data_IF_490529721168
#
_entry.id   IF_490529721168
#
_cell.length_a   1.000
_cell.length_b   1.000
_cell.length_c   1.000
_cell.angle_alpha   90.00
_cell.angle_beta   90.00
_cell.angle_gamma   90.00
#
_symmetry.space_group_name_H-M   'P 1'
#
loop_
_entity.id
_entity.type
_entity.pdbx_description
1 polymer ?
#
# COMPACT_ATOMS: atom_id res chain seq x y z
N UNK A 1 -1.40 4.70 -24.67
CA UNK A 1 -2.13 6.38 -23.62
C UNK A 1 -0.71 6.68 -23.01
N UNK A 2 -0.63 8.12 -22.41
CA UNK A 2 -0.17 8.18 -21.59
C UNK A 2 -0.82 8.38 -20.33
N UNK A 3 -0.61 7.75 -18.86
CA UNK A 3 -1.28 7.77 -18.03
C UNK A 3 -1.71 9.09 -17.42
N UNK A 4 -3.14 9.29 -16.38
CA UNK A 4 -2.75 10.49 -15.87
C UNK A 4 -2.29 10.54 -14.76
N UNK A 5 -2.01 11.85 -13.95
CA UNK A 5 -1.19 11.57 -12.49
C UNK A 5 -2.42 12.32 -11.81
N UNK A 6 -2.42 11.46 -10.83
CA UNK A 6 -4.24 12.23 -10.00
C UNK A 6 -3.16 12.31 -8.41
N UNK A 7 -3.23 13.86 -8.53
CA UNK A 7 -2.44 14.04 -6.78
C UNK A 7 -3.49 14.36 -5.46
N UNK A 8 -2.85 13.70 -4.32
CA UNK A 8 -3.14 13.03 -3.70
C UNK A 8 -2.58 14.30 -2.35
N UNK A 9 -3.23 15.17 -1.72
CA UNK A 9 -4.30 15.80 -1.52
C UNK A 9 -4.65 16.30 -2.34
N UNK A 10 -4.24 16.99 -3.29
CA UNK A 10 -4.71 18.11 -4.51
C UNK A 10 -5.65 17.84 -4.92
N UNK A 11 -6.16 16.36 -5.94
CA UNK A 11 -7.49 16.28 -6.33
C UNK A 11 -8.75 15.62 -6.12
N UNK A 12 -8.05 14.40 -4.73
CA UNK A 12 -8.82 13.98 -3.89
C UNK A 12 -8.41 14.41 -2.63
N UNK A 13 -9.03 14.31 -1.25
CA UNK A 13 -8.51 14.58 0.09
C UNK A 13 -8.43 12.74 0.49
N UNK A 14 -8.22 11.68 -0.03
CA UNK A 14 -7.54 10.45 0.22
C UNK A 14 -7.01 9.85 -0.81
N UNK A 15 -6.32 8.30 -0.35
CA UNK A 15 -5.62 8.02 -1.67
C UNK A 15 -6.21 6.66 -1.82
N UNK A 16 -7.82 6.41 -1.37
CA UNK A 16 -8.77 5.13 -2.06
C UNK A 16 -9.28 6.20 -3.06
N UNK A 17 -9.88 7.39 -2.46
CA UNK A 17 -11.07 8.01 -3.58
C UNK A 17 -9.47 8.40 -5.28
N UNK A 18 -8.32 8.55 -4.70
CA UNK A 18 -7.67 9.51 -5.87
C UNK A 18 -7.44 7.49 -6.78
N UNK A 19 -7.41 5.99 -6.51
CA UNK A 19 -7.32 4.90 -7.07
C UNK A 19 -8.92 4.86 -7.65
N UNK A 20 -9.78 5.29 -6.71
CA UNK A 20 -11.18 4.84 -7.26
C UNK A 20 -11.73 5.55 -8.47
N UNK A 21 -11.08 6.67 -8.41
CA UNK A 21 -11.03 7.82 -10.01
C UNK A 21 -9.63 7.28 -11.20
N UNK A 22 -9.18 6.17 -10.88
CA UNK A 22 -7.94 5.67 -11.66
C UNK A 22 -8.53 5.46 -12.54
N UNK A 23 -8.07 5.00 -14.28
CA UNK A 23 -8.33 3.71 -14.72
C UNK A 23 -6.73 3.22 -14.98
N UNK A 24 -6.17 1.90 -15.93
CA UNK A 24 -5.10 1.35 -15.69
C UNK A 24 -4.23 2.58 -17.04
N UNK A 25 -2.61 2.27 -16.56
CA UNK A 25 -1.60 3.32 -16.64
C UNK A 25 -1.80 4.63 -16.00
N UNK A 26 -2.96 4.93 -15.27
CA UNK A 26 -2.73 5.89 -14.57
C UNK A 26 -1.90 6.12 -12.77
N UNK A 27 -1.54 7.13 -13.14
CA UNK A 27 -0.40 7.26 -11.63
C UNK A 27 -1.23 8.48 -10.22
N UNK A 28 -1.23 7.47 -9.06
CA UNK A 28 -1.80 8.31 -7.69
C UNK A 28 -0.73 8.58 -6.80
N UNK A 29 -0.31 10.36 -7.25
CA UNK A 29 1.01 10.85 -7.09
C UNK A 29 0.43 11.40 -5.04
N UNK A 30 1.40 10.98 -4.22
CA UNK A 30 1.08 11.31 -3.25
C UNK A 30 2.30 12.70 -2.40
N UNK A 31 1.71 13.33 -2.18
CA UNK A 31 2.90 14.44 -1.72
C UNK A 31 2.44 14.29 -0.36
N UNK A 32 3.88 14.95 0.20
CA UNK A 32 4.71 14.41 1.33
C UNK A 32 3.58 14.82 2.39
N UNK A 33 3.64 14.14 3.27
CA UNK A 33 2.54 13.99 4.80
C UNK A 33 2.61 12.90 5.38
N UNK A 34 1.54 12.77 6.46
CA UNK A 34 0.88 11.82 7.13
C UNK A 34 -0.49 11.73 6.85
N UNK A 35 -0.75 10.82 5.99
CA UNK A 35 -1.92 9.95 5.61
C UNK A 35 -2.83 8.99 6.97
N UNK A 36 -3.77 9.57 7.31
CA UNK A 36 -4.84 8.69 8.44
C UNK A 36 -6.07 8.91 8.22
N UNK A 37 -6.48 8.30 9.22
CA UNK A 37 -8.21 7.96 9.19
C UNK A 37 -8.69 7.48 7.78
N UNK A 38 -10.08 6.97 7.63
CA UNK A 38 -10.92 6.41 6.41
C UNK A 38 -10.51 6.78 4.79
N UNK A 39 -10.09 6.03 4.36
CA UNK A 39 -9.78 6.02 2.86
C UNK A 39 -8.21 6.43 2.44
N UNK A 40 -7.15 6.36 3.92
CA UNK A 40 -6.05 6.33 3.89
C UNK A 40 -5.20 4.96 4.63
N UNK A 41 -6.36 3.59 4.84
CA UNK A 41 -6.07 2.79 5.30
C UNK A 41 -6.91 1.67 4.76
N UNK A 42 -6.45 0.35 4.69
CA UNK A 42 -7.13 -0.90 3.66
C UNK A 42 -7.42 -0.41 2.96
N UNK A 43 -6.21 -0.18 1.94
CA UNK A 43 -6.24 0.94 0.88
C UNK A 43 -5.76 -0.59 -0.23
N UNK A 44 -7.13 -0.60 -1.15
CA UNK A 44 -7.39 -1.21 -2.39
C UNK A 44 -7.20 -0.68 -3.70
N UNK A 45 -6.69 -1.49 -4.95
CA UNK A 45 -6.42 -1.26 -6.13
C UNK A 45 -7.21 -1.59 -6.78
N UNK A 46 -8.25 -2.37 -6.05
CA UNK A 46 -9.34 -3.08 -6.83
C UNK A 46 -8.96 -3.61 -8.15
N UNK A 47 -8.07 -3.86 -8.34
CA UNK A 47 -7.55 -5.27 -9.73
C UNK A 47 -6.79 -3.99 -10.76
N UNK A 48 -6.54 -2.59 -10.74
CA UNK A 48 -6.10 -1.71 -11.25
C UNK A 48 -4.63 -1.86 -11.83
N UNK A 49 -4.32 -2.13 -12.73
CA UNK A 49 -2.89 -1.65 -13.41
C UNK A 49 -2.27 -0.24 -13.04
N UNK A 50 -2.20 0.30 -11.99
CA UNK A 50 -1.65 1.75 -11.37
C UNK A 50 -0.54 1.90 -10.83
N UNK A 51 -0.03 2.63 -10.75
CA UNK A 51 0.76 3.21 -9.99
C UNK A 51 0.39 4.17 -9.00
N UNK A 52 1.04 3.91 -7.80
CA UNK A 52 0.87 4.39 -6.51
C UNK A 52 2.01 5.20 -5.83
N UNK A 53 2.46 5.84 -6.10
CA UNK A 53 3.81 6.58 -5.30
C UNK A 53 3.97 7.60 -4.76
N UNK A 54 5.00 8.30 -4.09
CA UNK A 54 5.40 9.58 -3.08
C UNK A 54 5.59 10.56 -4.56
N UNK A 55 5.86 11.69 -3.69
CA UNK A 55 6.53 12.68 -4.88
C UNK A 55 8.33 12.71 -4.60
N UNK A 56 8.28 11.96 -3.23
CA UNK A 56 9.82 12.87 -2.54
C UNK A 56 10.45 11.69 -1.82
N UNK A 57 9.24 10.24 -1.64
CA UNK A 57 10.42 9.05 -0.92
C UNK A 57 9.32 8.83 0.20
N UNK A 58 9.48 7.31 0.29
CA UNK A 58 9.17 7.13 1.93
C UNK A 58 9.71 7.52 3.16
N UNK A 59 10.52 8.48 3.10
CA UNK A 59 10.65 9.19 4.56
C UNK A 59 10.18 10.67 4.33
N UNK A 60 9.40 10.49 3.58
CA UNK A 60 8.42 11.87 3.37
C UNK A 60 7.11 11.88 3.35
N UNK A 61 6.70 10.45 2.84
CA UNK A 61 5.03 10.01 3.04
C UNK A 61 4.93 8.96 3.56
N UNK A 62 4.30 9.02 4.70
CA UNK A 62 3.88 8.31 5.72
C UNK A 62 2.06 7.91 5.70
N UNK A 63 1.93 6.67 5.53
CA UNK A 63 1.10 5.98 5.80
C UNK A 63 0.60 5.58 7.25
N UNK A 64 -0.54 5.93 8.22
CA UNK A 64 -0.58 5.97 9.38
C UNK A 64 -1.89 5.22 9.19
N UNK A 65 -2.04 3.97 9.96
CA UNK A 65 -3.25 2.93 9.42
C UNK A 65 -3.77 3.43 11.26
N UNK A 66 -3.21 3.91 12.04
CA UNK A 66 -3.23 4.45 13.40
C UNK A 66 -3.84 2.79 14.41
N UNK A 67 -3.16 1.92 14.10
CA UNK A 67 -3.62 0.27 14.81
C UNK A 67 -5.03 -0.30 14.51
N UNK A 68 -5.81 0.48 12.97
CA UNK A 68 -6.49 0.22 12.79
C UNK A 68 -7.04 -0.30 10.99
N UNK A 69 -6.83 -1.41 10.78
CA UNK A 69 -6.78 -2.20 9.39
C UNK A 69 -5.60 -2.18 9.39
N UNK A 70 -5.32 -2.17 7.86
CA UNK A 70 -4.24 -2.49 6.71
C UNK A 70 -3.71 -1.47 6.69
N UNK A 71 -2.45 -1.47 5.70
CA UNK A 71 -1.81 -0.32 4.74
C UNK A 71 -2.16 -0.83 3.51
N UNK A 72 -2.38 -1.59 3.01
CA UNK A 72 -3.05 -1.90 1.78
C UNK A 72 -3.17 -3.47 1.43
N UNK A 73 -4.33 -3.48 0.84
CA UNK A 73 -4.41 -4.94 0.33
C UNK A 73 -4.93 -5.37 -1.32
N UNK A 74 -4.01 -6.32 -1.82
CA UNK A 74 -3.90 -6.53 -3.18
C UNK A 74 -4.75 -7.60 -3.05
N UNK A 75 -6.54 -8.15 -3.75
CA UNK A 75 -7.36 -9.47 -3.70
C UNK A 75 -8.06 -9.32 -4.56
N UNK A 76 -7.79 -8.57 -5.78
CA UNK A 76 -8.60 -8.70 -7.01
C UNK A 76 -7.97 -9.00 -8.08
N UNK A 77 -6.91 -9.87 -8.25
CA UNK A 77 -6.16 -10.17 -9.16
C UNK A 77 -4.66 -9.25 -9.58
N UNK A 78 -4.55 -8.29 -8.84
CA UNK A 78 -3.40 -7.29 -9.21
C UNK A 78 -2.36 -8.04 -10.08
N UNK A 79 -1.68 -7.80 -11.17
CA UNK A 79 -0.83 -7.68 -11.49
C UNK A 79 0.90 -7.18 -11.38
N UNK A 80 1.39 -7.70 -11.85
CA UNK A 80 3.09 -6.79 -11.85
C UNK A 80 2.66 -5.06 -12.38
N UNK A 81 1.79 -4.87 -13.21
CA UNK A 81 1.00 -3.38 -13.17
C UNK A 81 0.71 -2.59 -12.05
N UNK A 82 0.10 -3.50 -11.24
CA UNK A 82 0.17 -2.49 -10.03
C UNK A 82 1.09 -2.20 -9.20
N UNK A 83 1.54 -1.11 -8.83
CA UNK A 83 2.86 -0.67 -8.34
C UNK A 83 2.21 0.51 -7.10
N UNK A 84 3.16 0.06 -5.90
CA UNK A 84 2.92 0.26 -4.89
C UNK A 84 4.64 0.89 -5.13
N UNK A 85 4.90 2.06 -4.54
CA UNK A 85 5.92 2.30 -4.68
C UNK A 85 6.43 3.63 -3.49
N UNK A 86 7.42 3.15 -3.04
CA UNK A 86 8.04 4.90 -2.11
C UNK A 86 7.16 5.31 -0.93
N UNK A 87 6.88 4.61 -0.40
CA UNK A 87 5.70 4.67 0.77
C UNK A 87 6.08 4.38 1.48
N UNK A 88 6.11 4.90 3.55
CA UNK A 88 6.14 4.51 4.56
C UNK A 88 5.28 3.85 4.94
N UNK A 89 4.86 2.41 5.21
CA UNK A 89 3.65 2.13 5.87
C UNK A 89 3.49 1.19 7.62
N UNK A 90 2.81 2.13 8.11
CA UNK A 90 3.23 1.97 9.53
C UNK A 90 1.62 1.91 9.96
N UNK A 91 1.95 0.94 11.49
CA UNK A 91 0.96 0.82 12.85
C UNK A 91 -0.16 0.07 12.18
N UNK A 92 0.17 -0.63 10.86
CA UNK A 92 -1.33 -1.11 10.84
C UNK A 92 -1.18 -2.73 11.93
N UNK A 93 -2.93 -2.71 12.26
CA UNK A 93 -2.89 -3.92 12.90
C UNK A 93 -4.60 -4.34 12.69
N UNK A 94 -4.25 -5.79 12.50
CA UNK A 94 -5.57 -6.50 12.31
C UNK A 94 -5.20 -8.34 13.02
N UNK A 95 -6.25 -8.81 13.51
CA UNK A 95 -6.24 -9.76 14.28
C UNK A 95 -5.21 -11.05 13.35
N UNK A 96 -5.42 -11.39 12.12
CA UNK A 96 -4.83 -12.56 11.50
C UNK A 96 -3.90 -12.46 10.62
N UNK A 97 -3.87 -11.94 9.56
CA UNK A 97 -3.16 -11.55 8.34
C UNK A 97 -2.86 -10.29 7.96
N UNK A 98 -1.35 -10.04 7.16
CA UNK A 98 -1.21 -8.70 6.78
C UNK A 98 -1.43 -7.55 7.11
N UNK A 99 -0.65 -7.09 7.87
CA UNK A 99 -1.31 -5.80 8.81
C UNK A 99 -0.67 -4.63 7.94
N UNK A 100 0.46 -4.48 7.47
CA UNK A 100 1.21 -3.34 6.53
C UNK A 100 0.58 -3.51 5.34
N UNK A 101 0.97 -5.01 4.37
CA UNK A 101 0.32 -5.59 3.29
C UNK A 101 -0.16 -6.48 3.04
N UNK A 102 -1.54 -6.75 2.38
CA UNK A 102 -1.86 -8.39 1.97
C UNK A 102 -1.78 -8.57 1.18
N UNK A 103 -1.18 -9.35 0.26
CA UNK A 103 -1.14 -9.86 -1.21
C UNK A 103 -1.70 -11.03 -0.99
N UNK A 104 -3.07 -11.47 -1.75
CA UNK A 104 -3.86 -12.76 -1.48
C UNK A 104 -4.64 -12.77 -3.51
N UNK A 105 -4.04 -13.74 -4.06
CA UNK A 105 -4.86 -13.97 -5.16
C UNK A 105 -3.89 -13.52 -6.48
N UNK A 106 -2.89 -12.52 -5.72
CA UNK A 106 -2.28 -11.22 -6.49
C UNK A 106 -1.03 -11.08 -7.06
N UNK A 107 -0.22 -10.85 -8.01
CA UNK A 107 1.01 -10.27 -8.07
C UNK A 107 1.70 -9.61 -8.18
N UNK A 108 1.39 -8.02 -7.75
CA UNK A 108 1.41 -6.81 -7.82
C UNK A 108 3.08 -6.60 -7.28
N UNK A 109 3.72 -5.00 -7.65
CA UNK A 109 4.75 -4.57 -7.68
C UNK A 109 5.13 -3.81 -6.51
N UNK A 110 5.80 -4.36 -5.52
CA UNK A 110 6.25 -3.39 -4.48
C UNK A 110 7.29 -2.88 -3.65
N UNK A 111 7.70 -2.06 -4.20
CA UNK A 111 9.17 -1.17 -4.21
C UNK A 111 9.69 0.29 -3.80
N UNK A 112 10.84 -0.02 -3.17
CA UNK A 112 11.09 1.01 -2.32
C UNK A 112 10.33 1.74 -1.50
N UNK A 113 9.62 0.91 -0.46
CA UNK A 113 8.35 1.25 0.22
C UNK A 113 9.78 1.10 2.14
N UNK A 114 9.14 1.63 3.11
CA UNK A 114 9.36 1.27 4.19
C UNK A 114 8.01 0.72 5.15
N UNK A 115 8.13 -0.69 5.44
CA UNK A 115 6.72 -1.44 5.72
C UNK A 115 7.46 -1.60 7.65
N UNK A 116 6.91 -0.78 8.40
CA UNK A 116 7.42 -0.69 9.95
C UNK A 116 6.15 -0.56 10.90
N UNK A 117 6.43 -1.20 12.03
CA UNK A 117 5.53 -1.12 13.04
C UNK A 117 3.69 -1.56 12.85
N UNK A 118 4.03 -2.30 11.81
CA UNK A 118 2.63 -3.52 11.87
C UNK A 118 2.29 -4.89 12.61
N UNK A 119 1.65 -5.07 12.85
CA UNK A 119 1.21 -6.06 14.04
C UNK A 119 0.11 -6.84 13.83
N UNK A 120 0.35 -8.00 13.56
CA UNK A 120 -0.44 -9.15 13.21
C UNK A 120 -0.46 -11.10 13.97
N UNK A 121 -1.35 -11.41 13.20
CA UNK A 121 -0.41 -13.09 14.13
C UNK A 121 0.01 -13.59 13.24
N UNK A 122 0.02 -13.12 11.59
CA UNK A 122 0.94 -13.77 10.37
C UNK A 122 1.01 -12.57 9.59
N UNK A 123 2.65 -12.63 9.24
CA UNK A 123 3.10 -11.60 8.03
C UNK A 123 2.43 -10.29 8.33
N UNK A 124 3.23 -9.58 9.43
CA UNK A 124 2.72 -8.47 10.12
C UNK A 124 3.46 -7.29 8.94
N UNK A 125 4.49 -7.39 8.39
CA UNK A 125 5.20 -6.90 7.52
C UNK A 125 4.25 -6.65 5.92
N UNK A 126 4.55 -7.42 5.23
CA UNK A 126 3.75 -8.12 4.37
C UNK A 126 3.46 -10.14 4.23
N UNK A 127 2.03 -9.73 4.15
CA UNK A 127 1.76 -11.18 3.64
C UNK A 127 1.26 -11.56 2.24
N UNK A 128 1.71 -12.92 1.81
CA UNK A 128 1.66 -13.56 0.35
C UNK A 128 0.57 -15.19 0.26
N UNK A 129 -0.25 -14.82 0.06
CA UNK A 129 -1.14 -16.12 -0.36
C UNK A 129 -1.43 -16.17 -1.65
N UNK A 130 -1.31 -17.21 -2.39
CA UNK A 130 -1.62 -17.83 -3.24
C UNK A 130 -1.26 -16.80 -5.00
N UNK A 131 -0.20 -15.79 -4.24
CA UNK A 131 0.33 -14.89 -5.29
C UNK A 131 1.72 -14.98 -5.38
N UNK A 132 2.69 -13.93 -6.00
CA UNK A 132 3.79 -13.77 -6.38
C UNK A 132 4.28 -12.71 -6.75
N UNK A 133 4.29 -11.48 -5.87
CA UNK A 133 4.32 -10.11 -5.86
C UNK A 133 5.87 -9.65 -6.09
N UNK A 134 6.24 -8.97 -6.80
CA UNK A 134 7.84 -8.81 -6.75
C UNK A 134 7.96 -7.97 -5.73
N UNK A 135 8.59 -8.00 -4.94
CA UNK A 135 8.94 -7.51 -3.67
C UNK A 135 10.36 -6.98 -3.51
N UNK A 136 10.84 -5.97 -4.27
CA UNK A 136 12.24 -5.29 -4.44
C UNK A 136 12.55 -3.85 -3.30
N UNK A 137 14.08 -4.09 -3.20
CA UNK A 137 14.46 -2.15 -2.58
C UNK A 137 13.70 -1.66 -1.26
N UNK A 138 13.02 -2.85 -0.56
CA UNK A 138 12.08 -2.33 0.18
C UNK A 138 12.81 -2.72 1.71
N UNK A 139 12.43 -1.71 2.81
CA UNK A 139 12.93 -1.84 3.84
C UNK A 139 11.88 -2.51 4.67
N UNK A 140 11.90 -3.88 5.33
CA UNK A 140 10.91 -4.44 6.51
C UNK A 140 11.67 -4.73 7.75
N UNK A 141 11.26 -3.72 8.61
CA UNK A 141 11.36 -3.87 10.07
C UNK A 141 10.92 -3.55 11.19
N UNK A 142 10.32 -3.93 12.33
CA UNK A 142 9.89 -3.31 13.50
C UNK A 142 8.69 -4.08 13.48
N UNK A 143 7.89 -5.26 12.58
CA UNK A 143 7.42 -5.66 12.44
C UNK A 143 6.75 -6.92 13.18
N UNK A 144 5.64 -7.02 14.17
CA UNK A 144 5.03 -7.87 15.54
C UNK A 144 4.22 -8.84 14.64
N UNK A 145 4.71 -10.04 14.21
CA UNK A 145 4.06 -11.19 14.31
C UNK A 145 3.99 -11.99 15.22
N UNK A 146 2.59 -12.34 15.91
CA UNK A 146 2.39 -13.17 17.58
C UNK A 146 1.95 -14.75 17.31
N UNK A 147 1.99 -14.89 15.43
CA UNK A 147 1.78 -16.05 15.41
C UNK A 147 2.92 -16.79 15.22
N UNK A 148 3.39 -17.74 15.32
CA UNK A 148 4.39 -18.57 14.82
C UNK A 148 4.73 -18.70 13.76
#
# INVERSE_FOLDING_TARGET
MEGAIIHIPGDFSTIQQGIDASVDGDTVLIADGRFTGPGNRDIDFGGRAILVTSEHGPEKTGIDCERQGRGFVFHSGEGPGSILRGLTIRKGKVPLIGAGILCLYSSPTIEECIITLNETEHGAGIFVGYGSPTITRNWIEANLSTGG
#
